data_IF_170695549572
#
_entry.id   IF_170695549572
#
_cell.length_a   1.000
_cell.length_b   1.000
_cell.length_c   1.000
_cell.angle_alpha   90.00
_cell.angle_beta   90.00
_cell.angle_gamma   90.00
#
_symmetry.space_group_name_H-M   'P 1'
#
loop_
_entity.id
_entity.type
_entity.pdbx_description
1 polymer ?
#
# COMPACT_ATOMS: atom_id res chain seq x y z
N UNK A 1 33.60 -43.28 34.01
CA UNK A 1 32.14 -42.18 33.51
C UNK A 1 30.96 -43.02 33.25
N UNK A 2 30.00 -42.85 34.16
CA UNK A 2 28.64 -43.54 33.51
C UNK A 2 28.66 -43.43 32.38
N UNK A 3 27.71 -44.44 31.81
CA UNK A 3 27.04 -44.79 30.13
C UNK A 3 26.46 -43.32 29.70
N UNK A 4 25.58 -42.63 30.72
CA UNK A 4 24.97 -41.34 30.50
C UNK A 4 26.05 -40.32 30.36
N UNK A 5 27.05 -40.77 31.00
CA UNK A 5 27.89 -39.04 31.48
C UNK A 5 28.77 -39.25 29.10
N UNK A 6 28.66 -40.43 28.95
CA UNK A 6 29.58 -41.01 27.71
C UNK A 6 28.36 -40.33 26.54
N UNK A 7 27.20 -40.42 26.66
CA UNK A 7 26.16 -40.28 25.72
C UNK A 7 25.93 -38.81 25.86
N UNK A 8 26.03 -38.30 26.98
CA UNK A 8 25.91 -36.73 27.11
C UNK A 8 27.32 -36.07 26.70
N UNK A 9 28.05 -36.35 26.21
CA UNK A 9 29.70 -35.40 26.18
C UNK A 9 29.47 -35.85 24.31
N UNK A 10 28.54 -37.37 23.80
CA UNK A 10 28.98 -37.37 22.43
C UNK A 10 27.99 -36.71 21.59
N UNK A 11 26.65 -35.64 22.37
CA UNK A 11 25.72 -35.11 22.31
C UNK A 11 26.48 -33.76 22.14
N UNK A 12 27.15 -33.19 23.23
CA UNK A 12 27.51 -32.17 23.32
C UNK A 12 28.57 -31.85 22.04
N UNK A 13 29.03 -32.62 21.71
CA UNK A 13 30.13 -32.98 21.36
C UNK A 13 30.00 -32.63 19.34
N UNK A 14 28.79 -33.74 19.23
CA UNK A 14 27.98 -33.48 17.82
C UNK A 14 27.08 -32.17 17.86
N UNK A 15 26.75 -31.49 18.51
CA UNK A 15 26.36 -30.07 18.81
C UNK A 15 27.38 -28.98 18.66
N UNK A 16 28.50 -29.17 19.06
CA UNK A 16 29.64 -28.59 18.99
C UNK A 16 30.20 -28.77 17.26
N UNK A 17 30.21 -29.39 17.06
CA UNK A 17 30.52 -29.62 15.38
C UNK A 17 28.97 -29.32 14.31
N UNK A 18 28.03 -29.49 14.73
CA UNK A 18 26.91 -29.01 13.81
C UNK A 18 27.10 -27.30 14.14
N UNK A 19 27.26 -26.50 15.37
CA UNK A 19 27.78 -25.26 15.27
C UNK A 19 28.44 -24.93 14.35
N UNK A 20 30.13 -25.54 14.19
CA UNK A 20 30.93 -25.26 13.58
C UNK A 20 31.03 -25.47 12.02
N UNK A 21 30.28 -26.78 11.80
CA UNK A 21 29.72 -26.78 10.54
C UNK A 21 29.11 -25.56 9.67
N UNK A 22 27.59 -25.37 10.42
CA UNK A 22 26.51 -24.19 9.87
C UNK A 22 27.69 -22.61 10.41
N UNK A 23 28.34 -22.71 11.45
CA UNK A 23 29.41 -21.27 11.13
C UNK A 23 30.49 -21.37 9.53
N UNK A 24 30.91 -22.39 9.40
CA UNK A 24 31.75 -22.50 8.06
C UNK A 24 31.25 -22.09 6.96
N UNK A 25 30.09 -23.06 6.59
CA UNK A 25 28.95 -22.81 5.23
C UNK A 25 28.15 -21.24 5.72
N UNK A 26 28.38 -19.83 6.71
CA UNK A 26 27.67 -18.94 6.73
C UNK A 26 28.81 -18.79 6.42
N UNK A 27 30.00 -18.53 6.50
CA UNK A 27 31.63 -17.93 6.06
C UNK A 27 31.61 -18.16 4.75
N UNK A 28 31.37 -19.24 4.41
CA UNK A 28 31.59 -19.23 2.86
C UNK A 28 30.41 -18.45 1.90
N UNK A 29 29.11 -18.63 2.22
CA UNK A 29 27.78 -17.98 1.63
C UNK A 29 28.10 -16.87 1.98
N UNK A 30 28.64 -15.87 3.14
CA UNK A 30 28.73 -14.61 3.24
C UNK A 30 30.39 -14.46 2.13
N UNK A 31 31.72 -14.92 1.98
CA UNK A 31 32.47 -14.65 1.30
C UNK A 31 32.42 -14.58 -0.14
N UNK A 32 31.56 -15.87 -0.46
CA UNK A 32 31.30 -15.54 -1.85
C UNK A 32 30.00 -14.66 -2.38
N UNK A 33 29.54 -14.22 -1.51
CA UNK A 33 28.18 -13.25 -2.02
C UNK A 33 28.37 -12.05 -2.90
N UNK A 34 27.93 -11.88 -3.79
CA UNK A 34 27.83 -10.67 -4.54
C UNK A 34 26.22 -10.55 -4.41
N UNK A 35 25.94 -8.84 -4.65
CA UNK A 35 24.47 -8.73 -4.78
C UNK A 35 24.14 -8.81 -6.93
N UNK A 36 23.08 -9.50 -7.07
CA UNK A 36 22.62 -8.87 -8.01
C UNK A 36 22.11 -7.39 -8.89
N UNK A 37 23.32 -7.33 -9.85
CA UNK A 37 23.92 -5.95 -10.59
C UNK A 37 22.32 -5.67 -11.29
N UNK A 38 21.21 -6.09 -11.82
CA UNK A 38 20.36 -5.88 -12.19
C UNK A 38 19.02 -5.78 -10.96
N UNK A 39 18.81 -4.80 -10.80
CA UNK A 39 17.73 -4.46 -9.48
C UNK A 39 16.45 -3.92 -10.00
N UNK A 40 16.47 -4.34 -11.34
CA UNK A 40 15.20 -4.52 -11.71
C UNK A 40 14.31 -6.17 -11.69
N UNK A 41 15.48 -6.68 -12.40
CA UNK A 41 15.00 -7.93 -12.17
C UNK A 41 15.26 -9.10 -10.77
N UNK A 42 16.42 -8.69 -9.66
CA UNK A 42 15.78 -8.64 -8.36
C UNK A 42 14.77 -7.64 -7.88
N UNK A 43 14.10 -6.85 -7.76
CA UNK A 43 12.63 -6.66 -7.36
C UNK A 43 11.64 -7.25 -8.06
N UNK A 44 11.38 -7.59 -8.94
CA UNK A 44 10.61 -8.69 -9.81
C UNK A 44 10.48 -9.81 -8.83
N UNK A 45 11.84 -10.29 -8.73
CA UNK A 45 12.01 -11.48 -7.66
C UNK A 45 11.31 -11.07 -6.40
N UNK A 46 11.82 -10.20 -5.88
CA UNK A 46 11.09 -10.26 -4.57
C UNK A 46 9.98 -10.19 -4.49
N UNK A 47 9.33 -8.91 -5.43
CA UNK A 47 7.65 -8.91 -5.76
C UNK A 47 7.23 -10.39 -6.31
N UNK A 48 7.79 -11.29 -6.74
CA UNK A 48 7.17 -12.87 -6.57
C UNK A 48 7.14 -13.88 -5.08
N UNK A 49 8.10 -13.50 -4.76
CA UNK A 49 8.36 -14.39 -3.10
C UNK A 49 7.11 -13.70 -2.50
N UNK A 50 6.88 -12.61 -2.23
CA UNK A 50 6.44 -12.34 -1.48
C UNK A 50 4.28 -11.60 -1.65
N UNK A 51 4.21 -12.18 -3.34
CA UNK A 51 3.03 -11.71 -4.05
C UNK A 51 1.87 -12.31 -2.56
N UNK A 52 2.08 -13.59 -2.34
CA UNK A 52 1.23 -14.65 -1.78
C UNK A 52 0.71 -14.07 -0.06
N UNK A 53 1.66 -13.32 0.37
CA UNK A 53 1.61 -12.69 1.22
C UNK A 53 0.52 -11.42 1.51
N UNK A 54 0.52 -10.52 0.19
CA UNK A 54 -0.33 -9.60 -0.22
C UNK A 54 0.34 -8.73 -0.75
N UNK A 55 1.61 -8.27 -0.49
CA UNK A 55 2.39 -7.36 -0.68
C UNK A 55 3.47 -7.28 -1.80
N UNK A 56 4.04 -5.80 -2.33
CA UNK A 56 5.00 -5.88 -2.74
C UNK A 56 5.78 -4.55 -2.64
N UNK A 57 7.07 -4.54 -2.82
CA UNK A 57 8.34 -3.55 -2.58
C UNK A 57 8.27 -2.22 -3.76
N UNK A 58 8.77 -1.43 -3.60
CA UNK A 58 9.19 -0.59 -4.86
C UNK A 58 10.74 0.58 -4.09
N UNK A 59 11.17 0.25 -4.86
CA UNK A 59 12.64 0.46 -4.59
C UNK A 59 12.59 1.68 -4.45
N UNK A 60 12.07 2.72 -5.33
CA UNK A 60 12.08 4.56 -5.24
C UNK A 60 11.68 5.19 -4.49
N UNK A 61 10.66 4.11 -3.22
CA UNK A 61 10.42 5.15 -2.42
C UNK A 61 10.66 4.25 -1.21
N UNK A 62 11.92 2.84 -0.86
CA UNK A 62 12.18 2.22 -0.22
C UNK A 62 10.48 1.26 0.59
N UNK A 63 9.91 1.48 0.32
CA UNK A 63 8.37 1.11 0.88
C UNK A 63 7.96 -0.63 0.63
N UNK A 64 7.74 -1.82 1.26
CA UNK A 64 6.86 -2.29 1.07
C UNK A 64 5.19 -1.98 1.39
N UNK A 65 4.86 -2.62 0.83
CA UNK A 65 2.56 -2.01 0.63
C UNK A 65 2.23 -3.00 0.07
N UNK A 66 0.58 -2.94 0.31
CA UNK A 66 -0.45 -4.07 0.08
C UNK A 66 -0.37 -3.62 -1.53
N UNK A 67 -0.83 -5.26 -1.81
CA UNK A 67 -1.69 -5.21 -3.10
C UNK A 67 -2.77 -5.10 -2.83
N UNK A 68 -4.13 -4.60 -4.52
CA UNK A 68 -4.96 -4.36 -4.41
C UNK A 68 -6.09 -5.48 -3.91
N UNK A 69 -5.51 -6.70 -4.65
CA UNK A 69 -6.22 -8.14 -4.50
C UNK A 69 -5.25 -9.20 -3.74
N UNK A 70 -5.21 -8.69 -3.01
CA UNK A 70 -4.88 -8.96 -1.33
C UNK A 70 -5.61 -10.07 -0.61
N UNK A 71 -4.95 -11.60 -0.42
CA UNK A 71 -6.16 -12.50 0.37
C UNK A 71 -7.06 -11.51 1.91
N UNK A 72 -5.96 -10.61 2.43
CA UNK A 72 -6.77 -9.57 3.57
C UNK A 72 -7.87 -8.81 3.48
N UNK A 73 -8.26 -8.75 2.29
CA UNK A 73 -9.55 -8.21 1.12
C UNK A 73 -10.65 -9.04 2.01
N UNK A 74 -10.77 -10.33 1.98
CA UNK A 74 -11.62 -12.00 3.00
C UNK A 74 -12.11 -11.24 3.84
N UNK A 75 -11.07 -10.54 5.13
CA UNK A 75 -10.88 -10.87 6.17
C UNK A 75 -11.44 -9.46 7.14
N UNK A 76 -12.16 -8.73 6.47
CA UNK A 76 -12.98 -7.80 7.02
C UNK A 76 -12.52 -7.14 7.96
N UNK A 77 -12.81 -6.21 8.97
CA UNK A 77 -12.29 -5.52 10.25
C UNK A 77 -13.14 -5.62 11.13
N UNK A 78 -12.92 -5.55 12.87
CA UNK A 78 -13.43 -5.37 13.58
C UNK A 78 -12.11 -5.31 14.84
N UNK A 79 -12.89 -4.08 16.04
CA UNK A 79 -11.90 -4.09 16.89
C UNK A 79 -11.13 -5.40 17.78
N UNK A 80 -11.53 -6.24 17.94
CA UNK A 80 -10.61 -6.88 18.22
C UNK A 80 -9.51 -7.47 17.28
N UNK A 81 -9.37 -6.36 15.87
CA UNK A 81 -7.96 -6.97 15.39
C UNK A 81 -7.33 -6.36 16.12
N UNK A 82 -7.48 -4.59 16.28
CA UNK A 82 -6.72 -4.04 17.37
C UNK A 82 -6.00 -4.29 18.48
N UNK A 83 -7.14 -4.85 19.18
CA UNK A 83 -6.69 -5.61 20.90
C UNK A 83 -5.64 -6.49 20.39
N UNK A 84 -5.92 -7.28 19.26
CA UNK A 84 -4.80 -8.42 19.56
C UNK A 84 -3.55 -8.13 18.56
N UNK A 85 -3.42 -6.69 18.22
CA UNK A 85 -2.09 -6.47 16.80
C UNK A 85 -0.59 -7.10 18.51
N UNK A 86 -1.10 -6.59 19.10
CA UNK A 86 0.44 -6.50 20.20
C UNK A 86 0.96 -8.05 20.56
N UNK A 87 0.14 -9.15 20.46
CA UNK A 87 0.38 -10.39 20.37
C UNK A 87 1.09 -10.83 19.39
N UNK A 88 1.29 -10.30 17.89
CA UNK A 88 1.83 -10.64 16.82
C UNK A 88 2.79 -8.98 16.13
N UNK A 89 3.91 -8.73 17.16
CA UNK A 89 4.59 -7.88 17.45
C UNK A 89 4.26 -6.55 16.85
N UNK A 90 2.57 -6.39 16.27
CA UNK A 90 2.23 -4.84 16.07
C UNK A 90 1.76 -3.94 16.90
N UNK A 91 2.63 -3.09 17.44
CA UNK A 91 2.55 -2.15 17.70
C UNK A 91 2.10 -0.63 17.49
N UNK A 92 1.31 0.29 17.48
CA UNK A 92 0.97 1.08 16.58
C UNK A 92 -0.28 1.77 17.74
N UNK A 93 -0.86 3.05 16.50
CA UNK A 93 -1.87 4.16 17.45
C UNK A 93 -2.78 3.52 16.19
N UNK A 94 -4.18 3.13 16.80
CA UNK A 94 -5.20 3.38 15.90
C UNK A 94 -6.00 4.28 16.04
N UNK A 95 -6.60 4.85 14.77
CA UNK A 95 -7.74 5.52 14.86
C UNK A 95 -8.98 5.60 13.57
N UNK A 96 -9.82 4.62 14.53
CA UNK A 96 -11.19 4.36 14.02
C UNK A 96 -12.04 5.55 13.62
N UNK A 97 -12.30 6.18 12.57
CA UNK A 97 -13.12 7.46 12.36
C UNK A 97 -14.49 6.87 11.70
N UNK A 98 -15.74 6.57 12.52
CA UNK A 98 -16.45 6.04 12.44
C UNK A 98 -17.71 7.14 12.07
N UNK A 99 -18.78 6.52 10.47
CA UNK A 99 -19.62 7.99 10.51
C UNK A 99 -20.76 6.87 9.51
N UNK A 100 -22.06 7.59 9.74
CA UNK A 100 -23.50 6.65 8.64
C UNK A 100 -23.47 7.57 7.08
N UNK A 101 -23.24 6.51 5.95
CA UNK A 101 -23.40 7.44 4.67
C UNK A 101 -23.95 6.43 3.97
N UNK A 102 -24.76 7.06 3.20
CA UNK A 102 -25.44 6.09 2.37
C UNK A 102 -26.31 4.62 2.47
N UNK A 103 -27.34 4.53 3.51
CA UNK A 103 -27.75 3.49 4.20
C UNK A 103 -26.54 2.50 4.84
N UNK A 104 -25.48 3.07 5.08
CA UNK A 104 -24.17 2.40 5.24
C UNK A 104 -23.62 2.75 6.54
N UNK A 105 -22.75 1.84 7.39
CA UNK A 105 -22.16 2.47 8.93
C UNK A 105 -20.70 2.19 7.91
N UNK A 106 -19.52 3.39 8.01
CA UNK A 106 -18.52 3.02 7.47
C UNK A 106 -17.62 3.52 8.68
N UNK A 107 -16.39 3.05 8.66
CA UNK A 107 -15.22 2.84 9.41
C UNK A 107 -14.16 3.24 8.45
N UNK A 108 -13.16 4.62 8.29
CA UNK A 108 -11.87 5.29 7.66
C UNK A 108 -11.09 4.80 8.99
N UNK A 109 -10.25 4.05 9.23
CA UNK A 109 -9.06 3.58 10.15
C UNK A 109 -7.76 4.12 9.83
N UNK A 110 -6.65 4.89 10.37
CA UNK A 110 -5.94 5.18 10.44
C UNK A 110 -4.77 4.52 11.43
N UNK A 111 -3.56 3.96 10.52
CA UNK A 111 -2.71 3.23 11.47
C UNK A 111 -1.54 4.13 11.52
N UNK A 112 -0.53 4.10 12.65
CA UNK A 112 1.05 4.56 12.41
C UNK A 112 1.68 3.88 13.21
N UNK A 113 3.00 3.32 13.44
CA UNK A 113 3.48 1.92 14.28
C UNK A 113 4.34 1.12 13.71
N UNK A 114 4.59 0.11 14.63
CA UNK A 114 5.93 -0.35 14.44
C UNK A 114 5.17 -1.99 14.11
N UNK A 115 5.72 -2.87 13.28
CA UNK A 115 5.16 -3.76 12.26
C UNK A 115 6.07 -5.06 12.55
N UNK A 116 6.43 -5.52 13.43
CA UNK A 116 7.40 -6.57 13.51
C UNK A 116 8.70 -5.52 13.26
N UNK A 117 9.47 -6.41 12.71
CA UNK A 117 11.10 -5.10 11.94
C UNK A 117 10.90 -4.38 10.89
N UNK A 118 9.34 -3.45 10.71
CA UNK A 118 8.99 -2.51 9.60
C UNK A 118 8.33 -1.64 10.66
N UNK A 119 8.42 -0.02 10.33
CA UNK A 119 7.58 0.77 10.67
C UNK A 119 6.86 1.01 9.74
N UNK A 120 5.38 1.99 9.78
CA UNK A 120 4.69 1.67 9.16
C UNK A 120 3.47 2.52 9.15
N UNK A 121 2.75 2.85 8.28
CA UNK A 121 1.02 3.77 8.36
C UNK A 121 0.16 2.62 7.41
N UNK A 122 -0.85 2.86 7.99
CA UNK A 122 -1.85 2.23 6.68
C UNK A 122 -3.25 3.29 7.22
N UNK A 123 -3.74 3.41 5.85
CA UNK A 123 -5.30 3.74 5.83
C UNK A 123 -6.35 2.81 5.29
N UNK A 124 -7.38 2.75 5.89
CA UNK A 124 -8.06 1.19 5.76
C UNK A 124 -9.99 1.83 5.60
N UNK A 125 -10.33 1.54 4.76
CA UNK A 125 -11.87 2.02 4.21
C UNK A 125 -12.31 0.47 4.47
N UNK A 126 -13.42 0.78 5.57
CA UNK A 126 -14.62 -0.29 5.41
C UNK A 126 -15.98 0.47 5.86
N UNK A 127 -16.89 -0.77 5.86
CA UNK A 127 -18.61 -0.16 5.72
C UNK A 127 -19.08 -1.84 5.82
N UNK A 128 -20.70 -1.73 6.46
CA UNK A 128 -21.23 -2.65 7.31
C UNK A 128 -22.60 -2.29 6.66
N UNK A 129 -23.69 -2.96 5.99
CA UNK A 129 -25.06 -2.45 6.28
C UNK A 129 -25.69 -3.57 7.54
N UNK A 130 -24.66 -4.41 7.80
CA UNK A 130 -25.35 -5.25 8.79
C UNK A 130 -25.51 -5.27 10.24
N UNK A 131 -25.97 -6.24 11.17
CA UNK A 131 -25.93 -5.59 12.33
C UNK A 131 -24.92 -6.34 13.12
N UNK A 132 -24.91 -5.75 14.27
CA UNK A 132 -23.34 -6.21 15.29
C UNK A 132 -23.71 -7.69 15.29
N UNK A 133 -22.31 -8.04 15.29
CA UNK A 133 -22.04 -9.39 15.82
C UNK A 133 -22.64 -9.77 17.52
N UNK A 134 -23.18 -10.57 17.91
CA UNK A 134 -23.66 -10.91 19.29
C UNK A 134 -23.11 -12.64 19.17
N UNK A 135 -21.50 -12.49 20.44
CA UNK A 135 -21.56 -13.48 20.41
C UNK A 135 -20.77 -13.28 21.95
N UNK A 136 -20.82 -14.50 22.83
CA UNK A 136 -19.89 -14.98 24.29
C UNK A 136 -18.76 -13.93 24.27
N UNK A 137 -17.68 -14.00 23.05
CA UNK A 137 -16.68 -13.53 23.12
C UNK A 137 -16.35 -12.08 22.59
N UNK A 138 -17.39 -11.48 21.41
CA UNK A 138 -17.14 -10.58 20.90
C UNK A 138 -19.06 -9.89 20.58
N UNK A 139 -18.99 -8.73 21.12
CA UNK A 139 -19.79 -8.39 20.50
C UNK A 139 -19.81 -6.55 19.92
N UNK A 140 -20.15 -6.14 18.84
CA UNK A 140 -19.68 -5.28 17.91
C UNK A 140 -20.08 -5.25 16.53
N UNK A 141 -19.76 -4.04 15.92
CA UNK A 141 -19.77 -4.25 14.63
C UNK A 141 -18.39 -4.51 13.63
N UNK A 142 -19.15 -5.94 12.64
CA UNK A 142 -17.65 -6.22 11.56
C UNK A 142 -18.01 -5.64 10.68
N UNK A 143 -17.14 -4.78 9.95
CA UNK A 143 -16.91 -4.13 8.67
C UNK A 143 -16.43 -4.58 7.74
N UNK A 144 -16.92 -5.19 6.71
CA UNK A 144 -16.78 -5.44 4.71
C UNK A 144 -15.79 -4.36 4.42
N UNK A 145 -14.62 -5.20 3.50
CA UNK A 145 -13.67 -4.23 2.94
C UNK A 145 -14.37 -3.45 2.54
N UNK A 146 -14.25 -2.16 1.52
CA UNK A 146 -14.90 -1.15 0.70
C UNK A 146 -14.72 -1.97 -0.81
N UNK A 147 -15.69 -2.54 -1.56
CA UNK A 147 -15.93 -2.58 -2.90
C UNK A 147 -15.31 -2.12 -3.78
N UNK A 148 -14.50 -2.35 -4.57
CA UNK A 148 -14.31 -1.79 -6.01
C UNK A 148 -14.75 -0.39 -6.43
N UNK A 149 -16.49 -0.19 -6.46
CA UNK A 149 -16.80 0.99 -6.35
C UNK A 149 -16.86 1.89 -5.21
N UNK A 150 -16.52 1.30 -4.28
CA UNK A 150 -16.22 2.31 -3.29
C UNK A 150 -14.90 2.62 -2.39
N UNK A 151 -13.98 2.13 -3.43
CA UNK A 151 -12.42 2.66 -2.47
C UNK A 151 -12.06 3.93 -3.29
N UNK A 152 -11.60 4.67 -2.32
CA UNK A 152 -10.86 6.13 -2.23
C UNK A 152 -9.99 6.37 -2.88
N UNK A 153 -9.68 7.50 -3.86
CA UNK A 153 -8.62 8.24 -3.41
C UNK A 153 -7.80 8.57 -2.34
N UNK A 154 -7.04 7.83 -2.18
CA UNK A 154 -5.76 8.21 -0.61
C UNK A 154 -4.63 8.34 -1.02
N UNK A 155 -4.08 9.42 -0.13
CA UNK A 155 -2.70 9.68 -0.11
C UNK A 155 -1.92 9.84 1.07
N UNK A 156 -1.03 9.45 1.67
CA UNK A 156 -0.53 9.51 2.89
C UNK A 156 1.09 9.94 2.89
N UNK A 157 1.45 11.11 3.91
CA UNK A 157 2.89 10.96 4.15
C UNK A 157 3.54 10.45 5.52
N UNK A 158 4.07 9.58 5.77
CA UNK A 158 4.73 9.18 7.38
C UNK A 158 5.76 9.69 7.54
N UNK A 159 5.85 10.36 8.62
CA UNK A 159 7.14 11.05 9.28
C UNK A 159 7.52 10.55 10.68
N UNK A 160 8.42 10.45 11.18
CA UNK A 160 9.38 10.05 12.35
C UNK A 160 10.41 11.18 12.53
N UNK A 161 9.76 12.02 14.03
CA UNK A 161 10.36 13.27 14.32
C UNK A 161 10.45 14.11 13.67
N UNK A 162 9.52 14.78 12.71
CA UNK A 162 9.14 15.01 11.89
C UNK A 162 9.89 15.27 10.35
N UNK A 163 10.71 14.05 10.08
CA UNK A 163 11.58 13.71 9.29
C UNK A 163 10.63 13.21 8.58
N UNK A 164 10.25 12.88 6.70
CA UNK A 164 9.75 12.00 6.15
C UNK A 164 10.36 11.13 5.61
N UNK A 165 9.72 9.83 6.39
CA UNK A 165 9.88 8.63 6.15
C UNK A 165 9.83 8.11 4.85
N UNK A 166 8.24 8.22 4.20
CA UNK A 166 8.00 7.94 2.90
C UNK A 166 6.88 8.50 2.69
N UNK A 167 6.41 8.51 1.30
CA UNK A 167 4.70 9.12 0.86
C UNK A 167 4.16 7.43 0.13
N UNK A 168 2.92 7.90 0.31
CA UNK A 168 2.07 6.29 -0.58
C UNK A 168 0.61 7.56 -1.38
N UNK A 169 0.31 6.93 -2.48
CA UNK A 169 -0.69 7.24 -3.11
C UNK A 169 -1.60 6.24 -3.79
N UNK A 170 -2.83 6.32 -3.73
CA UNK A 170 -3.37 5.19 -4.85
C UNK A 170 -4.85 5.66 -4.72
N UNK A 171 -5.64 4.70 -5.29
CA UNK A 171 -7.09 4.23 -5.66
C UNK A 171 -7.04 3.17 -4.83
N UNK A 172 -7.46 3.12 -3.30
CA UNK A 172 -7.37 1.76 -2.59
C UNK A 172 -8.52 1.60 -1.65
N UNK A 173 -8.85 0.66 -1.66
CA UNK A 173 -9.47 0.19 0.24
C UNK A 173 -8.78 0.02 1.11
N UNK A 174 -7.49 -0.51 0.95
CA UNK A 174 -6.25 -0.40 2.17
C UNK A 174 -4.88 -0.07 1.90
N UNK A 175 -4.94 1.49 1.80
CA UNK A 175 -3.45 2.12 1.50
C UNK A 175 -2.24 1.77 2.54
N UNK A 176 -0.99 1.34 2.11
CA UNK A 176 -0.32 0.94 3.37
C UNK A 176 1.07 1.33 2.74
N UNK A 177 1.81 1.37 4.09
CA UNK A 177 3.14 1.71 3.41
C UNK A 177 4.38 0.93 4.41
N UNK A 178 5.11 0.49 4.33
CA UNK A 178 6.35 -0.04 5.46
C UNK A 178 7.50 0.00 5.31
N UNK A 179 8.36 0.50 5.86
CA UNK A 179 9.84 0.89 5.91
C UNK A 179 10.36 -0.31 6.40
N UNK A 180 11.73 -1.11 6.30
CA UNK A 180 12.01 -2.48 6.81
C UNK A 180 13.70 -1.63 7.74
N UNK A 181 13.35 -2.32 8.76
CA UNK A 181 15.01 -2.54 9.28
C UNK A 181 14.93 -1.56 10.22
N UNK A 182 13.78 -0.23 10.36
CA UNK A 182 13.86 0.77 11.08
C UNK A 182 12.50 1.07 12.26
N UNK A 183 13.08 1.22 13.27
CA UNK A 183 12.43 1.11 14.82
C UNK A 183 11.51 2.20 15.10
N UNK A 184 10.65 2.49 15.39
CA UNK A 184 10.00 3.56 15.79
C UNK A 184 8.86 3.47 17.27
N UNK A 185 8.82 4.18 18.25
CA UNK A 185 7.40 4.54 18.95
C UNK A 185 6.74 5.14 18.29
N UNK A 186 5.69 4.71 18.51
CA UNK A 186 4.36 5.08 17.74
C UNK A 186 3.90 6.37 17.85
N UNK A 187 4.55 7.51 18.93
CA UNK A 187 4.52 8.82 19.79
C UNK A 187 5.38 9.32 18.69
N UNK A 188 6.58 9.01 18.23
CA UNK A 188 7.73 9.51 17.39
C UNK A 188 7.14 9.74 16.03
N UNK A 189 6.14 9.44 15.88
CA UNK A 189 5.61 9.20 14.11
C UNK A 189 4.36 10.12 14.13
N UNK A 190 4.26 10.80 12.75
CA UNK A 190 3.21 11.69 12.64
C UNK A 190 2.80 11.16 11.23
N UNK A 191 1.43 11.22 10.77
CA UNK A 191 0.73 10.53 9.29
C UNK A 191 0.04 11.56 9.30
N UNK A 192 0.03 12.76 7.84
CA UNK A 192 -0.50 13.31 6.93
C UNK A 192 -1.09 12.63 6.42
N UNK A 193 -2.99 12.54 6.62
CA UNK A 193 -3.54 11.59 5.36
C UNK A 193 -4.64 12.00 4.97
N UNK A 194 -4.46 12.66 3.30
CA UNK A 194 -5.62 12.93 1.98
C UNK A 194 -6.54 12.12 1.59
N UNK A 195 -7.69 12.30 1.85
CA UNK A 195 -8.97 11.38 1.22
C UNK A 195 -10.05 12.07 0.02
N UNK A 196 -9.75 11.82 -0.73
CA UNK A 196 -11.02 11.98 -1.67
C UNK A 196 -12.27 11.15 -1.69
N UNK A 197 -13.15 12.20 -1.58
CA UNK A 197 -14.82 11.64 -1.46
C UNK A 197 -15.65 11.91 -2.53
N UNK A 198 -16.74 10.31 -2.99
CA UNK A 198 -16.97 11.34 -4.03
C UNK A 198 -18.09 12.23 -4.25
N UNK A 199 -18.29 12.72 -3.29
CA UNK A 199 -19.33 13.72 -3.07
C UNK A 199 -19.65 14.38 -1.92
N UNK A 200 -20.02 15.49 -1.70
CA UNK A 200 -20.31 16.59 -0.26
C UNK A 200 -20.82 15.67 1.26
N UNK A 201 -21.55 15.33 0.62
CA UNK A 201 -22.26 14.20 1.80
C UNK A 201 -21.44 13.40 2.19
N UNK A 202 -20.72 12.52 1.65
CA UNK A 202 -19.76 11.08 2.30
C UNK A 202 -18.66 12.41 2.57
N UNK A 203 -18.15 13.52 2.55
CA UNK A 203 -17.30 14.13 3.09
C UNK A 203 -17.49 14.77 4.48
N UNK A 204 -18.73 15.44 4.60
CA UNK A 204 -19.50 15.87 5.61
C UNK A 204 -20.01 14.52 6.55
N UNK A 205 -19.83 13.07 6.05
CA UNK A 205 -20.09 12.48 7.32
C UNK A 205 -18.95 11.90 7.86
N UNK A 206 -17.73 11.95 7.13
CA UNK A 206 -17.22 11.60 7.74
C UNK A 206 -16.41 12.84 8.40
N UNK A 207 -16.53 13.69 8.35
CA UNK A 207 -16.31 15.15 8.85
C UNK A 207 -16.73 15.14 10.38
N UNK A 208 -18.32 14.89 10.20
CA UNK A 208 -19.17 14.68 11.63
C UNK A 208 -18.43 13.15 12.38
N UNK A 209 -17.88 12.42 12.13
CA UNK A 209 -17.01 11.06 12.83
C UNK A 209 -15.53 11.91 13.34
N UNK A 210 -15.15 12.59 12.54
CA UNK A 210 -13.81 13.23 12.98
C UNK A 210 -14.17 14.21 14.10
N UNK A 211 -15.45 15.06 13.66
CA UNK A 211 -15.76 15.74 15.38
C UNK A 211 -16.23 15.36 16.32
N UNK A 212 -16.81 14.19 16.26
CA UNK A 212 -17.03 13.72 17.27
C UNK A 212 -16.30 12.65 18.44
N UNK A 213 -14.97 12.60 17.76
CA UNK A 213 -13.83 12.28 17.95
C UNK A 213 -12.93 12.90 18.85
N UNK A 214 -13.29 14.83 18.52
CA UNK A 214 -12.67 15.43 19.08
C UNK A 214 -11.36 16.44 18.83
N UNK A 215 -11.87 16.07 16.83
CA UNK A 215 -10.77 16.47 16.10
C UNK A 215 -11.32 18.14 15.93
N UNK A 216 -9.98 18.78 16.08
CA UNK A 216 -10.14 20.24 15.93
C UNK A 216 -9.62 21.16 14.81
N UNK A 217 -9.97 22.26 14.26
CA UNK A 217 -9.62 22.94 13.48
C UNK A 217 -8.01 23.46 12.97
N UNK A 218 -7.63 22.51 13.72
CA UNK A 218 -5.90 22.06 13.20
C UNK A 218 -5.25 20.90 12.69
N UNK A 219 -6.39 20.24 13.05
CA UNK A 219 -6.26 18.79 13.04
C UNK A 219 -6.61 18.46 11.78
N UNK A 220 -7.62 19.08 10.87
CA UNK A 220 -7.60 18.35 9.49
C UNK A 220 -7.87 19.74 8.54
N UNK A 221 -8.15 19.70 7.45
CA UNK A 221 -8.60 20.39 6.29
C UNK A 221 -9.07 20.39 4.95
N UNK A 222 -9.76 21.21 4.74
CA UNK A 222 -11.05 21.06 3.78
C UNK A 222 -11.30 21.54 2.45
N UNK A 223 -10.49 20.77 1.19
CA UNK A 223 -10.59 21.34 0.05
C UNK A 223 -11.75 20.98 -1.24
N UNK A 224 -12.76 21.44 -1.40
CA UNK A 224 -13.76 20.67 -2.26
C UNK A 224 -14.35 19.55 -1.47
N UNK A 225 -13.84 18.53 -2.36
CA UNK A 225 -14.76 17.18 -1.64
C UNK A 225 -13.63 16.04 -0.87
N UNK A 226 -12.11 16.88 -0.66
CA UNK A 226 -10.96 16.34 -0.06
C UNK A 226 -10.84 16.73 1.41
N UNK A 227 -10.24 16.12 2.29
CA UNK A 227 -10.62 16.62 3.61
C UNK A 227 -8.82 15.36 4.11
N UNK A 228 -7.90 16.45 4.59
CA UNK A 228 -6.34 16.35 5.03
C UNK A 228 -6.78 15.74 6.51
N UNK A 229 -6.36 15.13 7.08
CA UNK A 229 -6.06 14.94 8.79
C UNK A 229 -4.51 14.94 8.69
N UNK A 230 -4.40 15.55 9.85
CA UNK A 230 -2.88 15.78 10.35
C UNK A 230 -2.98 14.26 11.86
N UNK A 231 -2.73 13.93 11.92
CA UNK A 231 -3.07 12.31 12.52
C UNK A 231 -1.46 12.66 13.28
N UNK A 232 -1.27 12.88 14.91
CA UNK A 232 -0.37 12.90 15.69
C UNK A 232 -0.33 11.98 17.02
N UNK A 233 -1.63 12.36 18.04
CA UNK A 233 -1.92 12.06 18.87
C UNK A 233 -2.98 10.99 18.48
N UNK A 234 -3.63 9.94 19.21
CA UNK A 234 -4.61 9.65 18.87
C UNK A 234 -6.02 10.37 19.89
N UNK A 235 -7.19 10.46 19.19
CA UNK A 235 -8.27 10.61 20.41
C UNK A 235 -9.20 9.34 20.72
N UNK A 236 -8.77 8.48 20.25
CA UNK A 236 -9.71 7.23 20.26
C UNK A 236 -8.34 6.45 21.87
N UNK A 237 -9.75 5.78 22.73
CA UNK A 237 -8.85 5.13 23.03
C UNK A 237 -8.08 3.90 22.46
N UNK A 238 -6.12 3.38 23.07
CA UNK A 238 -5.77 2.58 22.24
C UNK A 238 -6.24 1.21 22.73
N UNK A 239 -5.88 0.36 21.71
CA UNK A 239 -5.61 -1.02 22.48
C UNK A 239 -5.34 -1.28 24.12
N UNK A 240 -6.25 -2.21 24.49
CA UNK A 240 -6.38 -2.22 25.97
C UNK A 240 -5.11 -2.86 26.42
N UNK A 241 -3.74 -3.33 25.57
CA UNK A 241 -2.40 -3.73 25.42
C UNK A 241 -1.64 -2.42 25.44
N UNK A 242 -1.94 -1.55 25.14
CA UNK A 242 -1.54 -0.12 25.23
C UNK A 242 -0.55 0.40 26.46
N UNK A 243 0.65 0.34 26.33
CA UNK A 243 1.27 0.92 27.98
C UNK A 243 1.51 -0.14 28.88
N UNK A 244 1.71 -0.95 28.55
CA UNK A 244 1.41 -2.61 29.23
C UNK A 244 2.89 -2.78 29.03
N UNK A 245 3.56 -3.75 30.06
CA UNK A 245 4.63 -4.70 30.40
C UNK A 245 4.89 -5.28 28.78
N UNK A 246 3.77 -5.80 28.60
CA UNK A 246 3.66 -6.79 27.53
C UNK A 246 4.37 -6.31 25.92
N UNK A 247 3.63 -4.91 26.08
CA UNK A 247 3.65 -4.27 24.90
C UNK A 247 5.23 -3.29 24.76
N UNK A 248 5.54 -3.16 26.50
CA UNK A 248 7.15 -3.03 26.30
C UNK A 248 8.06 -3.70 26.01
N UNK A 249 7.70 -5.32 25.83
CA UNK A 249 8.65 -6.26 25.95
C UNK A 249 8.58 -6.38 24.54
N UNK A 250 7.01 -6.24 23.78
CA UNK A 250 7.69 -6.63 22.43
C UNK A 250 7.72 -5.71 21.61
N UNK A 251 8.04 -4.50 21.90
CA UNK A 251 8.59 -2.90 21.48
C UNK A 251 10.06 -3.42 22.05
N UNK A 252 10.74 -3.94 22.75
CA UNK A 252 12.27 -4.19 22.90
C UNK A 252 12.96 -5.14 22.20
N UNK A 253 11.69 -6.61 21.88
CA UNK A 253 12.70 -7.03 20.79
C UNK A 253 11.83 -6.40 19.50
N UNK A 254 11.12 -5.52 19.14
CA UNK A 254 11.16 -4.88 17.63
C UNK A 254 12.25 -4.12 17.45
N UNK A 255 13.03 -3.37 18.70
CA UNK A 255 14.02 -2.87 18.23
C UNK A 255 15.14 -3.52 18.51
N UNK A 256 15.27 -4.35 19.07
CA UNK A 256 16.24 -5.66 18.80
C UNK A 256 16.43 -6.21 17.31
N UNK A 257 15.27 -6.50 17.54
CA UNK A 257 15.35 -7.46 15.88
C UNK A 257 15.82 -6.24 14.58
N UNK A 258 15.24 -5.14 14.66
CA UNK A 258 15.65 -4.11 13.86
C UNK A 258 17.05 -3.27 13.53
N UNK A 259 17.96 -3.32 15.10
CA UNK A 259 19.31 -3.83 15.52
C UNK A 259 19.81 -4.56 15.10
N UNK A 260 19.64 -5.70 15.05
CA UNK A 260 19.95 -7.31 13.96
C UNK A 260 20.02 -6.98 12.46
N UNK A 261 19.24 -6.43 12.16
CA UNK A 261 18.71 -6.82 11.22
C UNK A 261 20.24 -5.74 10.33
N UNK A 262 19.78 -4.56 10.98
CA UNK A 262 21.19 -3.55 10.56
C UNK A 262 22.07 -3.60 10.76
N UNK A 263 22.75 -4.63 11.73
CA UNK A 263 23.96 -5.09 12.05
C UNK A 263 24.29 -5.40 11.00
N UNK A 264 23.73 -6.86 10.56
CA UNK A 264 24.06 -8.29 9.78
C UNK A 264 24.05 -7.48 7.91
N UNK A 265 23.14 -6.89 7.98
CA UNK A 265 23.22 -6.06 6.43
C UNK A 265 24.10 -4.37 6.20
N UNK A 266 24.72 -4.68 7.43
CA UNK A 266 25.35 -2.72 7.23
C UNK A 266 26.12 -2.89 6.19
N UNK A 267 26.66 -3.80 5.32
CA UNK A 267 27.73 -3.58 4.08
C UNK A 267 27.09 -3.42 3.16
N UNK A 268 25.64 -3.52 3.28
CA UNK A 268 24.57 -3.32 1.82
C UNK A 268 23.63 -1.94 2.04
N UNK A 269 23.74 -1.38 1.36
CA UNK A 269 23.06 0.30 1.65
C UNK A 269 21.71 -0.08 0.70
N UNK A 270 21.14 -0.92 -0.19
CA UNK A 270 20.56 -0.81 -1.23
C UNK A 270 19.23 -1.85 -0.66
N UNK A 271 18.13 -2.00 0.36
CA UNK A 271 17.51 -3.21 0.78
C UNK A 271 17.12 -4.27 -0.32
N UNK A 272 17.34 -3.92 -1.18
CA UNK A 272 16.88 -5.29 -2.03
C UNK A 272 18.37 -6.47 -1.59
N UNK A 273 19.66 -5.89 -1.97
CA UNK A 273 20.78 -6.22 -1.55
C UNK A 273 20.64 -7.10 -0.14
N UNK A 274 20.36 -6.26 0.79
CA UNK A 274 20.06 -6.73 2.27
C UNK A 274 19.33 -7.48 1.89
N UNK A 275 18.09 -7.77 1.56
CA UNK A 275 17.47 -8.89 1.38
C UNK A 275 18.05 -10.31 0.62
N UNK A 276 18.54 -9.83 -0.66
CA UNK A 276 19.30 -11.25 -1.33
C UNK A 276 20.47 -11.85 -0.54
N UNK A 277 20.98 -10.30 0.37
CA UNK A 277 21.91 -11.19 1.05
C UNK A 277 21.70 -12.11 2.31
N UNK A 278 20.57 -11.78 2.93
CA UNK A 278 19.82 -12.78 4.22
C UNK A 278 19.22 -13.84 3.35
N UNK A 279 18.68 -13.85 2.20
CA UNK A 279 17.85 -15.29 1.57
C UNK A 279 19.62 -16.13 1.09
N UNK A 280 20.37 -15.22 1.11
CA UNK A 280 21.81 -16.02 0.45
C UNK A 280 22.25 -16.71 1.58
N UNK A 281 22.30 -16.20 2.93
CA UNK A 281 22.77 -16.27 4.22
C UNK A 281 22.07 -17.91 4.54
N UNK A 282 21.01 -17.26 4.91
CA UNK A 282 20.07 -18.65 5.72
C UNK A 282 18.08 -18.55 5.04
N UNK A 283 18.90 -18.97 3.57
CA UNK A 283 17.57 -19.15 2.81
C UNK A 283 16.30 -20.08 3.34
N UNK A 284 16.29 -20.82 4.81
CA UNK A 284 15.23 -22.09 5.04
C UNK A 284 14.37 -20.43 6.49
N UNK A 285 15.81 -19.69 6.92
CA UNK A 285 15.21 -18.60 7.88
C UNK A 285 14.18 -17.29 6.62
N UNK A 286 15.01 -17.47 5.97
CA UNK A 286 14.03 -16.02 4.73
C UNK A 286 13.36 -16.58 4.34
N UNK A 287 12.50 -18.03 4.48
CA UNK A 287 11.23 -18.32 3.74
C UNK A 287 10.49 -18.42 4.81
N UNK A 288 10.68 -19.22 6.10
CA UNK A 288 9.98 -18.91 7.10
C UNK A 288 9.88 -17.82 7.09
N UNK A 289 10.45 -16.72 7.46
CA UNK A 289 10.38 -15.15 7.52
C UNK A 289 8.99 -14.95 6.68
N UNK A 290 9.00 -14.86 5.30
CA UNK A 290 7.92 -14.59 4.43
C UNK A 290 7.01 -15.16 4.69
N UNK A 291 6.64 -16.60 4.82
CA UNK A 291 5.57 -16.94 5.30
C UNK A 291 4.90 -16.53 6.39
N UNK A 292 5.48 -16.18 7.17
CA UNK A 292 5.18 -15.57 8.96
C UNK A 292 4.89 -14.77 9.04
N UNK A 293 5.55 -13.55 8.33
CA UNK A 293 5.34 -12.05 8.69
C UNK A 293 3.82 -11.65 8.34
N UNK A 294 3.15 -12.34 7.85
CA UNK A 294 1.78 -11.43 6.85
C UNK A 294 0.91 -12.14 7.46
N UNK A 295 0.33 -12.11 8.89
CA UNK A 295 -0.72 -12.63 9.22
C UNK A 295 -1.60 -13.51 9.31
N UNK A 296 -1.54 -14.51 8.41
CA UNK A 296 -2.29 -15.73 8.45
C UNK A 296 -2.50 -15.90 10.04
N UNK A 297 -1.55 -16.69 10.69
CA UNK A 297 -1.49 -16.65 12.12
C UNK A 297 -2.43 -15.85 13.10
N UNK A 298 -2.58 -14.23 12.83
CA UNK A 298 -3.05 -13.62 13.68
C UNK A 298 -4.01 -13.84 12.90
N UNK A 299 -4.96 -13.79 11.76
CA UNK A 299 -6.23 -13.69 11.47
C UNK A 299 -6.74 -15.35 11.68
N UNK A 300 -5.96 -16.16 11.59
CA UNK A 300 -6.03 -18.00 12.39
C UNK A 300 -6.60 -18.00 13.80
N UNK A 301 -6.05 -16.76 14.75
CA UNK A 301 -6.19 -16.46 16.10
C UNK A 301 -7.68 -16.02 16.18
N UNK A 302 -8.35 -15.27 15.28
CA UNK A 302 -9.62 -15.03 14.93
C UNK A 302 -11.12 -16.07 13.98
N UNK A 303 -10.29 -17.06 14.12
CA UNK A 303 -11.03 -18.22 12.71
C UNK A 303 -12.33 -18.34 12.94
N UNK A 304 -12.75 -18.21 14.55
CA UNK A 304 -13.95 -18.82 15.14
C UNK A 304 -14.77 -17.42 14.44
N UNK A 305 -14.25 -16.04 14.81
CA UNK A 305 -15.12 -15.11 14.43
C UNK A 305 -15.77 -14.78 12.81
N UNK A 306 -14.87 -15.40 11.97
CA UNK A 306 -14.36 -15.38 10.80
C UNK A 306 -15.76 -16.61 10.14
N UNK A 307 -15.53 -17.57 10.81
CA UNK A 307 -16.66 -18.47 10.45
C UNK A 307 -18.23 -18.32 11.06
N UNK A 308 -18.19 -17.69 11.81
CA UNK A 308 -19.69 -17.14 12.49
C UNK A 308 -19.91 -15.98 10.81
N UNK A 309 -19.09 -14.88 10.89
CA UNK A 309 -19.16 -14.39 9.75
C UNK A 309 -19.58 -14.83 8.47
N UNK A 310 -19.48 -15.70 8.06
CA UNK A 310 -19.31 -16.55 6.70
C UNK A 310 -20.55 -17.67 6.69
N UNK A 311 -20.55 -17.78 8.03
CA UNK A 311 -22.34 -18.55 7.96
C UNK A 311 -23.10 -18.09 8.04
N UNK A 312 -23.25 -16.62 8.20
CA UNK A 312 -24.34 -16.00 8.14
C UNK A 312 -24.33 -14.75 6.68
N UNK A 313 -23.92 -15.15 5.86
CA UNK A 313 -23.56 -14.54 4.44
C UNK A 313 -24.90 -14.98 3.74
N UNK A 314 -25.90 -14.21 3.80
CA UNK A 314 -26.64 -15.24 2.96
C UNK A 314 -25.84 -15.72 1.49
N UNK A 315 -26.27 -16.75 0.62
CA UNK A 315 -25.55 -17.11 -0.34
C UNK A 315 -25.77 -16.04 -1.55
N UNK A 316 -24.78 -15.49 -2.31
CA UNK A 316 -24.55 -14.27 -3.11
C UNK A 316 -26.03 -14.43 -4.23
N UNK A 317 -26.19 -13.43 -4.04
CA UNK A 317 -27.76 -13.20 -5.32
C UNK A 317 -26.87 -13.67 -6.46
N UNK A 318 -27.83 -14.51 -7.42
CA UNK A 318 -27.22 -14.68 -8.71
C UNK A 318 -27.08 -13.19 -9.40
N UNK A 319 -25.38 -12.74 -9.68
CA UNK A 319 -25.37 -11.98 -10.95
C UNK A 319 -26.00 -12.22 -12.34
N UNK A 320 -26.82 -11.20 -12.42
CA UNK A 320 -27.57 -11.51 -13.61
C UNK A 320 -26.61 -11.12 -14.54
N UNK A 321 -27.20 -12.61 -15.79
CA UNK A 321 -26.51 -12.59 -16.77
C UNK A 321 -25.79 -11.86 -17.56
N UNK A 322 -24.75 -11.46 -17.58
CA UNK A 322 -24.18 -10.13 -18.21
C UNK A 322 -25.36 -10.23 -19.26
N UNK A 323 -25.68 -8.75 -19.88
CA UNK A 323 -26.68 -8.36 -21.18
C UNK A 323 -25.66 -9.32 -22.24
N UNK A 324 -26.57 -10.51 -22.92
CA UNK A 324 -25.81 -10.65 -24.47
C UNK A 324 -25.40 -9.63 -25.18
N UNK A 325 -23.80 -9.97 -25.52
CA UNK A 325 -23.87 -8.93 -26.73
C UNK A 325 -24.64 -8.84 -27.55
N UNK A 326 -25.29 -7.83 -28.19
CA UNK A 326 -26.31 -7.94 -29.51
C UNK A 326 -25.95 -8.66 -30.18
N UNK A 327 -26.36 -9.92 -30.76
CA UNK A 327 -26.78 -10.74 -31.70
C UNK A 327 -26.16 -10.41 -32.95
N UNK A 328 -25.40 -10.73 -33.65
CA UNK A 328 -24.93 -10.41 -35.23
C UNK A 328 -26.15 -10.47 -35.76
N UNK A 329 -26.63 -9.74 -36.60
CA UNK A 329 -28.22 -9.61 -36.97
C UNK A 329 -28.18 -11.16 -38.34
N UNK A 330 -29.30 -11.65 -38.53
CA UNK A 330 -28.53 -12.83 -39.62
C UNK A 330 -28.64 -11.89 -41.16
N UNK A 331 -27.54 -12.43 -41.82
CA UNK A 331 -27.69 -11.64 -43.24
C UNK A 331 -28.91 -12.42 -44.13
N UNK A 332 -29.71 -11.49 -44.26
CA UNK A 332 -30.98 -11.76 -45.49
C UNK A 332 -30.39 -12.29 -46.81
N UNK A 333 -30.79 -12.92 -47.69
CA UNK A 333 -29.66 -13.24 -48.58
C UNK A 333 -30.64 -12.19 -49.87
N UNK A 334 -29.57 -12.10 -50.78
CA UNK A 334 -29.92 -10.73 -51.33
C UNK A 334 -31.03 -11.48 -52.41
N UNK A 335 -31.88 -10.22 -53.36
CA UNK A 335 -32.79 -10.61 -54.08
C UNK A 335 -32.77 -10.43 -55.76
N UNK A 336 -32.68 -10.23 -56.90
CA UNK A 336 -32.49 -9.91 -58.29
C UNK A 336 -32.78 -8.69 -58.13
N UNK A 337 -32.02 -7.99 -59.28
CA UNK A 337 -31.96 -6.85 -60.03
C UNK A 337 -33.69 -6.36 -60.85
N UNK A 338 -34.11 -5.15 -60.90
CA UNK A 338 -34.72 -4.57 -61.47
C UNK A 338 -35.03 -3.07 -61.31
N UNK A 339 -34.85 -2.63 -63.35
CA UNK A 339 -34.26 -1.19 -63.23
C UNK A 339 -35.96 0.17 -63.35
N UNK A 340 -35.71 1.19 -63.24
CA UNK A 340 -35.57 2.28 -63.45
C UNK A 340 -37.12 2.54 -64.21
N UNK A 341 -38.05 3.44 -64.03
CA UNK A 341 -37.49 4.30 -65.01
C UNK A 341 -38.01 5.78 -64.31
N UNK A 342 -36.96 7.21 -65.20
CA UNK A 342 -36.99 8.30 -64.63
C UNK A 342 -38.45 9.31 -64.50
N UNK A 343 -38.59 10.18 -63.99
CA UNK A 343 -39.14 11.74 -64.51
C UNK A 343 -38.57 12.68 -63.38
N UNK A 344 -38.02 13.72 -64.32
CA UNK A 344 -38.36 15.53 -63.79
C UNK A 344 -37.00 15.70 -62.71
N UNK A 345 -35.95 16.36 -63.17
CA UNK A 345 -35.98 17.73 -63.07
C UNK A 345 -35.84 18.55 -61.12
N UNK A 346 -34.36 19.15 -61.55
CA UNK A 346 -33.84 20.15 -60.12
C UNK A 346 -34.30 21.28 -59.67
N UNK A 347 -34.07 22.19 -58.45
CA UNK A 347 -32.97 21.88 -57.93
C UNK A 347 -32.64 22.15 -56.93
N UNK A 348 -31.29 21.79 -56.86
CA UNK A 348 -30.43 22.18 -55.40
C UNK A 348 -30.56 22.78 -54.22
N UNK A 349 -29.22 22.94 -52.79
CA UNK A 349 -29.03 21.93 -52.52
C UNK A 349 -28.92 22.43 -50.87
N UNK A 350 -28.93 20.93 -50.08
CA UNK A 350 -28.48 21.19 -48.72
C UNK A 350 -27.85 19.93 -48.30
N UNK A 351 -26.50 19.44 -47.58
CA UNK A 351 -25.99 18.59 -47.29
C UNK A 351 -26.42 17.92 -45.95
N UNK A 352 -25.96 17.21 -45.68
CA UNK A 352 -24.52 16.27 -45.14
C UNK A 352 -23.90 15.22 -45.18
N UNK A 353 -22.67 14.95 -44.95
CA UNK A 353 -21.96 14.11 -44.11
C UNK A 353 -21.63 12.65 -44.37
N UNK A 354 -20.66 12.10 -43.85
CA UNK A 354 -19.28 11.31 -44.71
C UNK A 354 -19.37 9.73 -44.17
N UNK A 355 -18.75 9.07 -44.94
CA UNK A 355 -17.46 8.63 -44.82
C UNK A 355 -16.89 7.58 -45.95
N UNK A 356 -15.53 8.23 -46.18
CA UNK A 356 -14.43 7.47 -46.17
C UNK A 356 -14.24 5.94 -45.53
N UNK A 357 -13.99 4.94 -46.42
CA UNK A 357 -12.69 4.64 -46.39
C UNK A 357 -12.19 3.69 -47.57
N UNK A 358 -10.85 3.47 -47.75
CA UNK A 358 -9.54 2.88 -47.90
C UNK A 358 -9.59 2.45 -50.20
N UNK A 359 -8.53 2.81 -50.38
CA UNK A 359 -7.91 2.11 -51.46
C UNK A 359 -6.51 3.03 -51.46
N UNK A 360 -5.61 2.90 -51.29
CA UNK A 360 -4.51 1.80 -52.46
C UNK A 360 -3.30 1.56 -51.69
N UNK A 361 -3.21 0.11 -51.59
CA UNK A 361 -1.65 -0.34 -51.55
C UNK A 361 -1.13 -1.39 -52.90
N UNK A 362 -0.30 -1.73 -53.91
CA UNK A 362 0.24 -2.40 -54.72
C UNK A 362 0.69 -3.34 -54.63
N UNK A 363 1.02 -4.41 -55.29
CA UNK A 363 1.90 -5.37 -54.41
C UNK A 363 3.25 -6.47 -54.89
N UNK A 364 3.62 -6.74 -53.58
CA UNK A 364 5.28 -7.23 -54.22
C UNK A 364 5.24 -8.82 -54.05
N UNK A 365 5.37 -9.38 -54.90
CA UNK A 365 5.01 -10.88 -55.43
C UNK A 365 5.99 -11.23 -54.55
N UNK A 366 5.71 -12.47 -53.41
CA UNK A 366 6.24 -13.62 -52.57
C UNK A 366 5.29 -14.66 -51.52
N UNK A 367 4.23 -14.07 -51.34
CA UNK A 367 3.36 -14.81 -50.40
C UNK A 367 2.20 -15.09 -51.59
N UNK A 368 1.79 -16.18 -51.60
CA UNK A 368 0.07 -17.00 -52.06
C UNK A 368 0.21 -18.04 -50.96
N UNK A 369 -0.77 -17.58 -50.01
CA UNK A 369 -1.14 -18.29 -49.14
C UNK A 369 -0.98 -17.84 -47.60
N UNK A 370 -2.24 -18.64 -46.77
CA UNK A 370 -2.59 -17.94 -45.64
C UNK A 370 -1.33 -17.59 -44.43
N UNK A 371 -1.51 -16.16 -44.05
CA UNK A 371 -0.49 -15.25 -42.99
C UNK A 371 -0.29 -16.32 -41.68
N UNK A 372 -0.57 -17.69 -41.17
CA UNK A 372 -0.74 -18.15 -40.07
C UNK A 372 0.81 -18.99 -39.84
N UNK A 373 1.66 -19.30 -40.85
CA UNK A 373 2.67 -20.19 -41.01
C UNK A 373 3.68 -19.66 -41.36
N UNK A 374 4.13 -18.30 -41.32
CA UNK A 374 5.33 -17.59 -41.82
C UNK A 374 6.72 -17.15 -40.99
N UNK A 375 7.39 -18.23 -41.52
CA UNK A 375 8.82 -18.46 -40.57
C UNK A 375 9.50 -17.22 -40.26
N UNK A 376 9.07 -15.73 -40.94
CA UNK A 376 10.22 -15.00 -40.53
C UNK A 376 9.75 -13.43 -40.28
N UNK A 377 7.92 -13.82 -39.17
CA UNK A 377 7.81 -12.99 -38.84
C UNK A 377 8.49 -12.01 -37.75
N UNK A 378 9.28 -10.68 -37.83
CA UNK A 378 9.67 -10.01 -36.98
C UNK A 378 8.61 -9.16 -36.24
N UNK A 379 7.84 -8.78 -35.33
CA UNK A 379 7.42 -7.45 -34.72
C UNK A 379 8.64 -6.54 -33.58
N UNK A 380 8.80 -5.56 -34.10
CA UNK A 380 9.04 -4.78 -33.52
C UNK A 380 8.93 -3.55 -34.63
N UNK A 381 8.05 -1.94 -34.90
CA UNK A 381 8.41 -0.32 -34.71
C UNK A 381 7.25 0.15 -34.59
N UNK A 382 7.53 0.78 -33.63
CA UNK A 382 6.95 2.21 -33.36
C UNK A 382 7.06 3.04 -33.90
N UNK A 383 5.85 4.15 -34.58
CA UNK A 383 6.06 5.43 -35.02
C UNK A 383 6.13 6.62 -34.09
N UNK A 384 7.08 7.38 -34.37
CA UNK A 384 7.02 8.46 -33.85
C UNK A 384 7.19 9.96 -35.28
N UNK A 385 6.62 10.96 -35.73
CA UNK A 385 6.51 12.39 -35.91
C UNK A 385 5.63 12.79 -36.23
N UNK A 386 5.63 14.09 -36.13
CA UNK A 386 6.43 15.71 -36.17
C UNK A 386 5.55 16.93 -35.85
N UNK A 387 6.55 17.93 -35.45
CA UNK A 387 6.39 19.06 -36.31
C UNK A 387 7.51 20.30 -36.18
N UNK A 388 8.16 20.95 -37.02
CA UNK A 388 9.15 21.69 -36.74
C UNK A 388 8.79 23.19 -36.85
N UNK A 389 10.00 23.93 -36.44
CA UNK A 389 10.49 25.45 -37.19
C UNK A 389 11.16 26.56 -36.58
N UNK A 390 12.03 26.26 -36.91
CA UNK A 390 13.10 27.70 -36.95
C UNK A 390 13.28 29.47 -35.88
N UNK A 391 14.46 29.24 -35.31
CA UNK A 391 14.76 30.37 -35.88
C UNK A 391 14.76 31.55 -34.46
N UNK A 392 15.97 32.01 -34.10
CA UNK A 392 16.79 33.46 -33.70
C UNK A 392 16.84 34.06 -32.06
N UNK A 393 17.56 34.17 -31.99
CA UNK A 393 18.01 34.83 -30.76
C UNK A 393 17.76 35.93 -30.27
N UNK A 394 17.20 36.31 -28.97
CA UNK A 394 17.60 37.79 -28.41
C UNK A 394 17.21 37.48 -27.06
N UNK A 395 18.50 38.08 -26.27
CA UNK A 395 18.36 38.69 -24.79
C UNK A 395 16.95 39.27 -24.63
N UNK A 396 16.49 39.06 -23.38
CA UNK A 396 15.97 40.12 -22.57
C UNK A 396 15.97 39.50 -20.79
N UNK A 397 16.75 40.01 -20.31
CA UNK A 397 16.25 39.82 -18.86
C UNK A 397 14.78 40.80 -18.09
N UNK A 398 14.25 40.01 -17.31
CA UNK A 398 13.25 40.66 -16.67
C UNK A 398 13.43 40.17 -15.04
N UNK A 399 14.33 41.12 -13.91
CA UNK A 399 13.70 40.75 -12.41
C UNK A 399 12.36 41.87 -12.20
N UNK A 400 11.71 40.97 -11.42
CA UNK A 400 10.63 41.38 -10.66
C UNK A 400 11.10 41.27 -9.36
N UNK A 401 11.65 42.68 -8.75
CA UNK A 401 11.57 43.00 -7.25
C UNK A 401 9.98 43.94 -7.38
N UNK A 402 9.39 43.76 -6.19
CA UNK A 402 8.57 44.88 -5.49
C UNK A 402 8.84 44.52 -3.96
N UNK A 403 7.98 45.85 -2.90
CA UNK A 403 8.58 46.18 -2.49
C UNK A 403 8.13 46.27 -0.26
N UNK A 404 8.88 46.35 0.19
CA UNK A 404 8.82 46.89 1.64
C UNK A 404 9.00 48.59 1.86
N UNK A 405 9.29 49.21 2.93
CA UNK A 405 8.29 48.90 3.83
C UNK A 405 7.02 50.18 4.81
N UNK A 406 6.83 50.71 5.63
CA UNK A 406 7.74 51.14 6.70
C UNK A 406 7.97 50.40 8.01
N UNK A 407 8.41 50.94 8.75
CA UNK A 407 9.09 50.22 10.05
C UNK A 407 8.30 51.10 11.46
N UNK A 408 8.34 50.76 12.43
CA UNK A 408 8.38 51.53 14.12
C UNK A 408 8.68 50.73 14.61
N UNK A 409 9.59 50.52 14.80
CA UNK A 409 10.72 50.61 16.42
C UNK A 409 9.91 49.30 17.68
N UNK A 410 11.81 48.90 18.48
CA UNK A 410 11.71 49.06 19.32
C UNK A 410 11.67 47.56 20.29
N UNK A 411 12.96 46.44 20.04
CA UNK A 411 13.45 46.53 21.48
C UNK A 411 14.86 45.56 21.49
N UNK A 412 16.02 46.29 21.23
CA UNK A 412 16.83 45.23 22.05
C UNK A 412 16.84 45.00 23.63
N UNK A 413 17.85 43.46 23.37
CA UNK A 413 18.45 42.94 24.23
C UNK A 413 18.20 41.15 24.68
N UNK A 414 19.40 40.78 25.12
CA UNK A 414 18.77 39.21 25.81
C UNK A 414 19.01 38.10 25.09
N UNK A 415 20.77 38.22 24.04
CA UNK A 415 21.20 37.02 24.33
C UNK A 415 22.34 37.16 25.58
N UNK A 416 21.96 35.85 26.41
CA UNK A 416 22.47 35.10 27.14
C UNK A 416 21.38 35.03 28.32
N UNK A 417 20.93 33.01 28.47
CA UNK A 417 20.64 32.62 29.44
C UNK A 417 19.56 31.41 28.85
N UNK A 418 20.05 30.49 29.00
CA UNK A 418 19.38 29.20 28.86
C UNK A 418 20.99 28.30 28.76
N UNK A 419 21.55 28.03 29.33
CA UNK A 419 22.15 26.83 29.97
C UNK A 419 21.66 27.26 31.56
N UNK A 420 20.77 26.43 31.88
CA UNK A 420 20.50 25.62 33.22
C UNK A 420 19.13 25.73 33.26
N UNK A 421 18.57 24.30 32.87
CA UNK A 421 17.31 23.56 33.43
C UNK A 421 17.54 22.23 32.95
N UNK A 422 18.44 21.77 33.07
CA UNK A 422 18.54 20.41 33.11
C UNK A 422 19.42 19.46 34.37
N UNK A 423 18.31 19.29 35.83
CA UNK A 423 19.01 18.66 36.90
C UNK A 423 17.34 18.72 37.84
N UNK A 424 16.72 18.08 37.53
CA UNK A 424 15.23 17.80 38.86
C UNK A 424 14.13 17.34 38.43
N UNK A 425 14.30 15.85 38.51
CA UNK A 425 12.86 15.61 38.70
C UNK A 425 13.07 13.89 38.72
N UNK A 426 14.21 13.39 39.88
CA UNK A 426 13.82 11.65 40.24
C UNK A 426 13.98 12.06 41.37
N UNK A 427 12.37 11.87 41.78
CA UNK A 427 11.70 10.95 43.24
C UNK A 427 10.41 11.69 43.60
N UNK A 428 9.95 10.17 43.80
CA UNK A 428 8.23 10.21 44.59
C UNK A 428 7.12 10.54 43.77
N UNK A 429 6.52 9.76 43.02
CA UNK A 429 5.26 8.93 43.13
C UNK A 429 5.29 7.49 42.62
#
# INVERSE_FOLDING_TARGET
MSTIGIILLCIAAAVVFAVLLILSILKLRTRFFTPTEDKAAQQEALNRDIKAAGFAYNRKGDVFYSLMDCWQREMGYCQLYDEGSSLFNMVMHCEPVRFSYAGKRWMIELWKGQYGITTGAEVGIYNTDREDIRSERFTGPFYDCARDSERLPMSFVLRKNGRVLFKRNGLHWWLTGFRLGEFSSPDELTLDVRIRFPNRAMRDAFLGGLQELGYGGREYAVYGNTVTVHYTTPHNPQPLSHGSLQEAAVQEINEANCALYRQVTGKYTDTLDKLEYIKALVPELYEFFLHSLYGKAFYDSFRWLLDLIHAQRPAPKPVPPAPYPPGTCPSEPCAPDSCTPDSCGSPSPCRPRPDSCCLSCRPNRLCCGCCEECPYRRVSCGSRSSCQSYGSRQHMSLSYHCPDPPASEDCRTGRERRQADALSYRKAR
#
